data_IF_649636174538
#
_entry.id   IF_649636174538
#
_cell.length_a   1.000
_cell.length_b   1.000
_cell.length_c   1.000
_cell.angle_alpha   90.00
_cell.angle_beta   90.00
_cell.angle_gamma   90.00
#
_symmetry.space_group_name_H-M   'P 1'
#
loop_
_entity.id
_entity.type
_entity.pdbx_description
1 polymer ?
#
# COMPACT_ATOMS: atom_id res chain seq x y z
N UNK A 1 -35.55 36.10 -71.82
CA UNK A 1 -35.81 35.23 -70.17
C UNK A 1 -34.56 34.25 -70.13
N UNK A 2 -33.23 35.16 -69.98
CA UNK A 2 -31.98 34.29 -69.56
C UNK A 2 -31.32 34.78 -68.69
N UNK A 3 -32.24 35.21 -67.05
CA UNK A 3 -31.94 35.84 -65.88
C UNK A 3 -31.76 34.63 -64.79
N UNK A 4 -33.07 33.65 -64.99
CA UNK A 4 -33.26 33.20 -64.00
C UNK A 4 -33.34 31.66 -63.80
N UNK A 5 -32.06 31.14 -64.55
CA UNK A 5 -30.87 29.98 -64.36
C UNK A 5 -30.30 30.45 -63.57
N UNK A 6 -29.03 30.94 -63.28
CA UNK A 6 -27.93 31.83 -62.67
C UNK A 6 -28.07 31.96 -61.43
N UNK A 7 -29.23 32.23 -60.38
CA UNK A 7 -29.60 32.75 -59.17
C UNK A 7 -29.59 30.77 -58.21
N UNK A 8 -30.35 30.01 -59.14
CA UNK A 8 -30.49 28.81 -58.32
C UNK A 8 -29.16 27.59 -58.47
N UNK A 9 -27.98 28.05 -59.38
CA UNK A 9 -26.86 27.38 -59.40
C UNK A 9 -26.08 27.91 -58.04
N UNK A 10 -26.58 29.01 -57.38
CA UNK A 10 -25.40 29.40 -56.41
C UNK A 10 -25.90 29.39 -54.96
N UNK A 11 -26.94 29.20 -55.25
CA UNK A 11 -27.79 28.59 -53.62
C UNK A 11 -27.45 27.24 -53.09
N UNK A 12 -27.63 26.47 -53.79
CA UNK A 12 -27.22 24.84 -53.83
C UNK A 12 -25.84 24.29 -53.20
N UNK A 13 -24.87 25.06 -53.60
CA UNK A 13 -23.58 25.47 -53.53
C UNK A 13 -23.09 25.56 -51.89
N UNK A 14 -24.18 27.32 -51.57
CA UNK A 14 -24.01 27.22 -50.59
C UNK A 14 -24.36 26.55 -48.98
N UNK A 15 -25.65 25.97 -50.02
CA UNK A 15 -25.97 24.64 -48.34
C UNK A 15 -25.73 23.53 -48.54
N UNK A 16 -24.91 23.47 -49.76
CA UNK A 16 -24.20 22.09 -49.91
C UNK A 16 -23.33 22.52 -48.87
N UNK A 17 -22.31 23.68 -48.65
CA UNK A 17 -21.30 23.73 -47.97
C UNK A 17 -21.83 23.83 -46.33
N UNK A 18 -22.66 24.43 -46.04
CA UNK A 18 -23.15 24.51 -44.59
C UNK A 18 -24.05 23.13 -43.87
N UNK A 19 -23.90 22.14 -44.96
CA UNK A 19 -24.75 21.17 -44.40
C UNK A 19 -23.65 20.48 -44.21
N UNK A 20 -22.25 20.08 -45.03
CA UNK A 20 -21.50 19.34 -44.94
C UNK A 20 -20.30 20.47 -43.66
N UNK A 21 -20.71 21.32 -42.99
CA UNK A 21 -20.40 21.78 -41.93
C UNK A 21 -21.00 21.51 -40.36
N UNK A 22 -22.19 21.21 -40.86
CA UNK A 22 -22.87 21.22 -39.87
C UNK A 22 -22.76 19.50 -39.46
N UNK A 23 -22.48 18.46 -40.97
CA UNK A 23 -22.10 17.41 -40.70
C UNK A 23 -21.05 16.96 -39.73
N UNK A 24 -19.56 17.78 -40.03
CA UNK A 24 -18.41 17.99 -39.58
C UNK A 24 -18.35 18.00 -38.40
N UNK A 25 -18.74 18.98 -37.98
CA UNK A 25 -19.99 19.65 -36.50
C UNK A 25 -20.63 18.81 -36.10
N UNK A 26 -20.97 17.87 -36.45
CA UNK A 26 -21.82 16.45 -35.47
C UNK A 26 -20.91 15.62 -35.51
N UNK A 27 -20.16 15.49 -36.40
CA UNK A 27 -18.65 14.32 -35.64
C UNK A 27 -17.69 14.51 -35.34
N UNK A 28 -16.97 15.77 -35.36
CA UNK A 28 -16.63 16.18 -34.04
C UNK A 28 -16.95 15.97 -32.62
N UNK A 29 -18.52 16.24 -32.23
CA UNK A 29 -19.08 15.96 -30.97
C UNK A 29 -19.38 15.00 -31.11
N UNK A 30 -19.06 13.99 -31.44
CA UNK A 30 -19.32 12.24 -31.28
C UNK A 30 -17.98 11.46 -31.34
N UNK A 31 -16.86 12.47 -31.10
CA UNK A 31 -15.49 11.82 -30.60
C UNK A 31 -15.94 11.02 -29.33
N UNK A 32 -15.30 9.70 -29.53
CA UNK A 32 -15.84 8.90 -27.94
C UNK A 32 -14.47 9.82 -27.37
N UNK A 33 -15.43 10.24 -26.22
CA UNK A 33 -14.50 10.79 -24.78
C UNK A 33 -13.65 9.54 -24.46
N UNK A 34 -12.03 9.60 -24.85
CA UNK A 34 -11.35 8.96 -24.39
C UNK A 34 -11.70 8.59 -22.54
N UNK A 35 -12.19 7.60 -22.23
CA UNK A 35 -12.36 7.69 -20.44
C UNK A 35 -10.56 8.28 -20.06
N UNK A 36 -10.45 9.08 -19.14
CA UNK A 36 -9.20 9.58 -18.97
C UNK A 36 -8.85 8.69 -17.68
N UNK A 37 -7.95 7.99 -18.43
CA UNK A 37 -6.98 6.60 -17.39
C UNK A 37 -6.67 7.70 -15.95
N UNK A 38 -7.19 7.03 -15.15
CA UNK A 38 -6.06 7.53 -13.82
C UNK A 38 -5.00 5.99 -13.32
N UNK A 39 -4.05 7.26 -13.35
CA UNK A 39 -2.32 6.84 -12.89
C UNK A 39 -2.65 6.74 -11.33
N UNK A 40 -2.24 5.66 -10.91
CA UNK A 40 -1.77 5.30 -9.55
C UNK A 40 -0.77 5.07 -9.33
N UNK A 41 -0.45 5.33 -7.92
CA UNK A 41 1.36 4.55 -7.42
C UNK A 41 0.63 3.67 -6.34
N UNK A 42 1.31 2.64 -6.48
CA UNK A 42 1.32 1.61 -5.25
C UNK A 42 2.61 1.24 -4.71
N UNK A 43 3.19 1.91 -3.28
CA UNK A 43 4.29 1.70 -2.77
C UNK A 43 4.31 0.42 -2.00
N UNK A 44 5.41 -0.85 -1.88
CA UNK A 44 5.41 -1.44 -0.73
C UNK A 44 6.77 -1.52 -0.75
N UNK A 45 7.63 -1.81 0.48
CA UNK A 45 8.69 -2.55 0.89
C UNK A 45 8.99 -3.86 0.64
N UNK A 46 8.12 -4.78 0.91
CA UNK A 46 8.29 -5.89 0.25
C UNK A 46 8.79 -6.98 -0.68
N UNK A 47 9.34 -7.73 -1.29
CA UNK A 47 10.43 -7.89 -2.16
C UNK A 47 8.99 -8.59 -2.94
N UNK A 48 9.61 -8.69 -4.81
CA UNK A 48 8.15 -9.26 -4.81
C UNK A 48 7.71 -10.55 -4.63
N UNK A 49 8.93 -11.46 -4.23
CA UNK A 49 7.61 -12.77 -3.69
C UNK A 49 7.63 -12.92 -2.24
N UNK A 50 7.61 -11.53 -1.53
CA UNK A 50 6.84 -11.76 -0.21
C UNK A 50 5.34 -11.59 -0.66
N UNK A 51 4.71 -12.24 0.42
CA UNK A 51 3.16 -12.13 0.64
C UNK A 51 2.06 -10.92 0.33
N UNK A 52 2.81 -9.74 1.08
CA UNK A 52 2.12 -8.06 0.92
C UNK A 52 2.56 -7.94 -0.29
N UNK A 53 3.76 -8.01 -1.37
CA UNK A 53 4.06 -7.93 -2.41
C UNK A 53 3.16 -8.56 -3.49
N UNK A 54 2.88 -9.49 -3.56
CA UNK A 54 2.42 -10.53 -4.13
C UNK A 54 0.10 -9.87 -3.92
N UNK A 55 -0.12 -9.79 -2.72
CA UNK A 55 -1.27 -9.08 -2.63
C UNK A 55 -1.37 -8.40 -3.19
N UNK A 56 -0.58 -6.81 -3.40
CA UNK A 56 -0.94 -5.98 -3.88
C UNK A 56 -0.88 -6.24 -5.56
N UNK A 57 0.05 -6.80 -5.95
CA UNK A 57 0.38 -7.23 -7.71
C UNK A 57 -1.60 -7.52 -7.73
N UNK A 58 -1.66 -9.02 -6.76
CA UNK A 58 -3.07 -9.02 -7.16
C UNK A 58 -3.79 -8.70 -7.20
N UNK A 59 -3.94 -7.50 -5.94
CA UNK A 59 -5.18 -6.33 -6.19
C UNK A 59 -5.20 -5.24 -7.62
N UNK A 60 -4.13 -5.06 -8.09
CA UNK A 60 -3.75 -4.06 -8.91
C UNK A 60 -4.25 -4.84 -10.09
N UNK A 61 -4.06 -6.40 -10.63
CA UNK A 61 -4.99 -7.38 -11.74
C UNK A 61 -6.22 -6.59 -11.38
N UNK A 62 -6.29 -6.69 -10.30
CA UNK A 62 -8.19 -6.90 -10.24
C UNK A 62 -8.79 -5.86 -10.41
N UNK A 63 -8.33 -4.67 -10.04
CA UNK A 63 -8.60 -3.22 -10.52
C UNK A 63 -8.74 -3.34 -11.69
N UNK A 64 -7.39 -3.22 -12.58
CA UNK A 64 -7.14 -3.03 -14.08
C UNK A 64 -8.58 -3.98 -14.48
N UNK A 65 -8.60 -5.56 -14.35
CA UNK A 65 -9.84 -6.35 -14.79
C UNK A 65 -11.23 -5.22 -14.70
N UNK A 66 -11.35 -5.06 -13.25
CA UNK A 66 -12.68 -4.26 -12.62
C UNK A 66 -12.96 -3.65 -13.64
N UNK A 67 -12.01 -1.90 -13.96
CA UNK A 67 -11.89 -0.96 -14.53
C UNK A 67 -11.56 -0.73 -15.94
N UNK A 68 -12.14 -2.05 -16.30
CA UNK A 68 -11.45 -2.40 -17.94
C UNK A 68 -10.47 -1.22 -18.62
N UNK A 69 -8.72 -1.90 -17.53
CA UNK A 69 -7.97 -0.70 -17.93
C UNK A 69 -7.99 0.88 -17.86
N UNK A 70 -9.23 0.96 -17.15
CA UNK A 70 -9.42 2.92 -16.66
C UNK A 70 -8.48 3.19 -15.66
N UNK A 71 -8.30 1.83 -14.82
CA UNK A 71 -7.35 2.61 -13.72
C UNK A 71 -6.00 1.96 -14.02
N UNK A 72 -5.10 2.41 -13.69
CA UNK A 72 -3.58 1.66 -14.05
C UNK A 72 -3.11 2.11 -12.83
N UNK A 73 -2.32 1.38 -12.39
CA UNK A 73 -1.77 1.36 -10.95
C UNK A 73 -0.11 0.74 -11.28
N UNK A 74 1.41 1.37 -11.00
CA UNK A 74 2.28 1.13 -11.07
C UNK A 74 2.91 0.77 -9.56
N UNK A 75 3.03 -0.63 -9.50
CA UNK A 75 3.77 -1.29 -8.17
C UNK A 75 5.53 -0.60 -8.07
N UNK A 76 5.78 0.15 -6.95
CA UNK A 76 7.04 -0.05 -6.62
C UNK A 76 7.28 -0.83 -5.16
N UNK A 77 7.84 -1.29 -5.50
CA UNK A 77 8.48 -2.90 -4.34
C UNK A 77 9.80 -2.38 -3.97
N UNK A 78 10.19 -3.64 -2.96
CA UNK A 78 11.38 -3.56 -1.58
C UNK A 78 12.46 -2.13 -1.47
N UNK A 79 11.13 -1.35 -1.43
CA UNK A 79 10.87 0.02 -0.70
C UNK A 79 11.90 0.98 -1.95
N UNK A 80 11.25 0.74 -3.08
CA UNK A 80 12.08 1.71 -4.28
C UNK A 80 11.66 3.13 -3.77
N UNK A 81 10.39 3.91 -3.12
CA UNK A 81 10.02 4.75 -3.00
C UNK A 81 10.20 5.08 -1.40
N UNK A 82 11.19 4.41 -0.71
CA UNK A 82 11.74 4.80 0.57
C UNK A 82 10.84 3.41 1.71
N UNK A 83 11.01 3.93 2.94
CA UNK A 83 10.52 3.11 4.04
C UNK A 83 9.15 3.36 4.21
N UNK A 84 8.63 2.70 5.30
CA UNK A 84 6.75 2.39 5.55
C UNK A 84 6.81 3.81 5.63
N UNK A 85 7.36 4.68 7.28
CA UNK A 85 7.35 6.07 7.54
C UNK A 85 7.07 6.69 5.99
N UNK A 86 8.35 6.52 5.58
CA UNK A 86 8.51 7.60 4.12
C UNK A 86 7.26 7.21 3.28
N UNK A 87 7.01 6.55 3.23
CA UNK A 87 5.77 5.97 2.16
C UNK A 87 4.58 6.46 2.66
N UNK A 88 4.17 6.60 4.24
CA UNK A 88 2.88 7.25 4.88
C UNK A 88 3.19 8.65 4.68
N UNK A 89 4.04 9.43 4.46
CA UNK A 89 3.98 10.46 4.43
C UNK A 89 3.85 11.01 2.80
N UNK A 90 4.38 10.36 1.94
CA UNK A 90 4.34 10.61 0.84
C UNK A 90 2.97 10.51 0.14
N UNK A 91 2.10 9.27 0.89
CA UNK A 91 0.60 9.24 0.87
C UNK A 91 -0.17 10.46 1.34
N UNK A 92 0.18 11.43 1.93
CA UNK A 92 -0.16 12.57 2.49
C UNK A 92 0.12 13.62 1.91
N UNK A 93 1.10 13.83 0.79
CA UNK A 93 1.67 14.67 0.04
C UNK A 93 0.93 14.15 -1.30
N UNK A 94 0.40 13.13 -1.67
CA UNK A 94 -0.18 13.07 -2.58
C UNK A 94 0.97 12.42 -3.58
N UNK A 95 1.65 12.12 -3.25
CA UNK A 95 3.36 11.25 -4.37
C UNK A 95 2.64 10.19 -4.53
N UNK A 96 2.29 9.04 -3.47
CA UNK A 96 1.82 8.09 -3.79
C UNK A 96 0.66 7.90 -3.33
N UNK A 97 -0.29 7.32 -4.15
CA UNK A 97 -1.78 6.41 -4.02
C UNK A 97 -2.14 5.62 -2.79
N UNK A 98 -1.30 4.97 -3.37
CA UNK A 98 -1.71 3.30 -2.31
C UNK A 98 -0.57 2.73 -1.74
N UNK A 99 -0.72 1.90 -0.44
CA UNK A 99 -0.06 1.16 0.18
C UNK A 99 -0.18 -0.19 0.88
N UNK A 100 0.44 -0.68 1.14
CA UNK A 100 0.28 -1.78 1.84
C UNK A 100 1.25 -1.68 3.23
N UNK A 101 0.57 -1.12 4.21
CA UNK A 101 1.92 -0.50 5.19
C UNK A 101 1.74 -1.51 6.94
N UNK A 102 2.55 -1.78 7.55
CA UNK A 102 2.76 -2.27 8.75
C UNK A 102 1.96 -1.79 9.44
N UNK A 103 1.22 -2.51 10.68
CA UNK A 103 0.52 -1.46 11.48
C UNK A 103 1.01 -0.33 12.43
N UNK A 104 2.13 -0.89 12.74
CA UNK A 104 3.35 -0.33 13.83
C UNK A 104 3.53 1.41 12.78
N UNK A 105 4.49 1.23 12.08
CA UNK A 105 4.92 2.29 11.48
C UNK A 105 3.39 3.39 11.15
N UNK A 106 2.32 2.76 10.79
CA UNK A 106 1.38 3.58 10.93
C UNK A 106 0.43 3.93 11.84
N UNK A 107 1.20 3.74 12.96
CA UNK A 107 1.15 4.32 14.66
C UNK A 107 1.47 5.75 14.78
N UNK A 108 2.41 6.23 13.88
CA UNK A 108 2.86 7.74 13.92
C UNK A 108 1.68 8.63 13.25
N UNK A 109 0.62 8.05 12.56
CA UNK A 109 -0.37 8.69 12.01
C UNK A 109 -1.44 8.12 12.55
N UNK A 110 -1.70 7.13 13.13
CA UNK A 110 -2.86 6.70 13.43
C UNK A 110 -2.73 5.70 14.79
N UNK A 111 -2.71 6.80 16.34
CA UNK A 111 -1.97 6.02 17.26
C UNK A 111 -2.63 4.93 17.43
N UNK A 112 -4.12 4.37 17.17
CA UNK A 112 -5.10 3.62 17.72
C UNK A 112 -4.80 2.46 17.29
N UNK A 113 -3.65 2.26 15.79
CA UNK A 113 -3.20 0.97 15.47
C UNK A 113 -2.32 0.36 16.64
N UNK A 114 -2.07 0.94 17.28
CA UNK A 114 -1.22 0.30 18.78
C UNK A 114 -1.74 -0.93 19.13
N UNK A 115 -3.16 -0.49 19.22
CA UNK A 115 -4.09 -1.85 19.88
C UNK A 115 -3.84 -3.11 19.25
N UNK A 116 -3.85 -3.38 17.44
CA UNK A 116 -3.03 -4.44 17.24
C UNK A 116 -1.72 -4.69 17.28
N UNK A 117 -0.92 -3.99 17.99
CA UNK A 117 0.93 -4.43 18.35
C UNK A 117 0.71 -4.90 19.04
N UNK A 118 -0.33 -5.28 20.48
CA UNK A 118 -0.32 -5.53 21.58
C UNK A 118 0.20 -7.19 21.27
N UNK A 119 1.39 -7.94 22.16
CA UNK A 119 1.83 -9.17 21.62
C UNK A 119 0.51 -10.35 22.42
N UNK A 120 0.20 -11.06 21.80
CA UNK A 120 -0.36 -12.45 22.36
C UNK A 120 -2.03 -12.00 22.49
N UNK A 121 -2.17 -10.50 21.35
CA UNK A 121 -3.87 -10.25 21.33
C UNK A 121 -4.42 -11.26 20.41
N UNK A 122 -3.97 -11.91 19.43
CA UNK A 122 -4.26 -12.74 18.51
C UNK A 122 -4.01 -14.33 19.20
N UNK A 123 -4.58 -15.23 19.54
CA UNK A 123 -4.25 -16.87 19.55
C UNK A 123 -3.54 -17.80 18.65
N UNK A 124 -4.62 -17.69 17.53
CA UNK A 124 -4.28 -18.53 16.40
C UNK A 124 -4.69 -17.99 15.36
N UNK A 125 -4.92 -18.52 13.71
CA UNK A 125 -5.37 -18.15 13.20
C UNK A 125 -6.68 -17.56 13.07
N UNK A 126 -7.31 -18.87 13.41
CA UNK A 126 -8.42 -18.94 13.17
C UNK A 126 -9.54 -17.52 14.22
N UNK A 127 -8.83 -17.00 15.42
CA UNK A 127 -9.08 -16.21 16.16
C UNK A 127 -8.80 -14.53 15.25
N UNK A 128 -7.52 -14.89 14.14
CA UNK A 128 -7.66 -13.48 13.71
C UNK A 128 -8.55 -13.87 12.23
N UNK A 129 -8.94 -14.77 11.47
CA UNK A 129 -10.05 -14.80 10.54
C UNK A 129 -11.39 -13.99 11.09
N UNK A 130 -11.39 -14.71 12.47
CA UNK A 130 -13.09 -14.50 12.96
C UNK A 130 -13.50 -13.50 12.71
N UNK A 131 -12.13 -12.60 13.76
CA UNK A 131 -11.76 -11.17 14.41
C UNK A 131 -11.53 -9.90 13.13
N UNK A 132 -10.80 -10.31 11.91
CA UNK A 132 -10.38 -9.39 10.57
C UNK A 132 -11.66 -9.44 9.50
N UNK A 133 -11.55 -10.96 9.37
CA UNK A 133 -12.75 -11.34 8.14
C UNK A 133 -14.16 -11.34 8.40
N UNK A 134 -14.33 -12.41 9.39
CA UNK A 134 -15.84 -12.35 9.40
C UNK A 134 -16.48 -11.71 10.24
N UNK A 135 -15.42 -10.85 11.07
CA UNK A 135 -15.81 -9.85 11.73
C UNK A 135 -15.61 -8.58 11.18
N UNK A 136 -16.33 -7.42 11.19
CA UNK A 136 -16.33 -6.47 10.85
C UNK A 136 -16.49 -4.95 12.24
N UNK A 137 -16.01 -5.58 13.39
CA UNK A 137 -15.73 -4.55 14.70
C UNK A 137 -14.19 -3.89 13.92
N UNK A 138 -13.47 -4.52 13.87
CA UNK A 138 -12.04 -4.28 13.74
C UNK A 138 -11.93 -2.95 12.91
N UNK A 139 -12.81 -3.52 11.53
CA UNK A 139 -12.95 -2.66 10.28
C UNK A 139 -13.88 -0.91 10.55
N UNK A 140 -14.64 -1.42 11.10
CA UNK A 140 -15.59 -0.49 11.50
C UNK A 140 -14.85 0.83 12.61
N UNK A 141 -13.87 -0.01 13.41
CA UNK A 141 -13.42 1.49 14.54
C UNK A 141 -12.61 1.72 13.76
N UNK A 142 -11.42 1.21 12.78
CA UNK A 142 -10.54 2.03 12.46
C UNK A 142 -10.96 2.80 11.30
N UNK A 143 -11.71 2.43 10.64
CA UNK A 143 -12.05 2.80 9.19
C UNK A 143 -12.22 4.99 9.69
N UNK A 144 -12.89 4.70 10.40
CA UNK A 144 -13.28 6.75 11.34
C UNK A 144 -11.63 7.45 11.60
N UNK A 145 -11.18 6.26 11.88
CA UNK A 145 -9.66 6.73 12.66
C UNK A 145 -9.00 7.53 11.12
N UNK A 146 -8.94 6.82 10.18
CA UNK A 146 -8.17 6.74 8.64
C UNK A 146 -8.65 8.19 8.23
N UNK A 147 -10.12 8.21 7.85
CA UNK A 147 -10.62 9.02 7.20
C UNK A 147 -10.73 10.12 7.90
N UNK A 148 -10.57 10.59 9.39
CA UNK A 148 -10.39 11.89 10.00
C UNK A 148 -8.58 12.48 9.30
N UNK A 149 -7.87 11.94 8.93
CA UNK A 149 -6.57 12.06 8.96
C UNK A 149 -6.04 12.07 7.52
N UNK A 150 -7.60 11.69 6.71
CA UNK A 150 -7.20 12.19 5.19
C UNK A 150 -6.55 10.86 4.38
N UNK A 151 -6.81 9.28 4.83
CA UNK A 151 -6.45 8.17 4.70
C UNK A 151 -7.34 7.33 4.52
N UNK A 152 -7.60 6.40 3.46
CA UNK A 152 -9.11 5.64 2.82
C UNK A 152 -8.16 3.71 3.72
N UNK A 153 -9.07 3.40 4.84
CA UNK A 153 -8.10 1.77 4.90
C UNK A 153 -8.98 1.04 3.61
N UNK A 154 -8.51 0.43 2.95
CA UNK A 154 -9.00 -0.09 1.95
C UNK A 154 -9.38 -1.76 2.75
N UNK A 155 -8.68 -2.60 3.43
CA UNK A 155 -8.62 -3.87 3.99
C UNK A 155 -7.75 -3.80 5.10
N UNK A 156 -7.32 -5.14 5.44
CA UNK A 156 -6.31 -5.67 6.66
C UNK A 156 -6.08 -6.97 5.83
N UNK A 157 -4.31 -7.03 5.52
CA UNK A 157 -3.69 -8.16 5.18
C UNK A 157 -3.07 -8.95 6.79
N UNK A 158 -3.18 -10.08 6.62
CA UNK A 158 -2.72 -10.64 7.85
C UNK A 158 -0.99 -10.79 7.17
N UNK A 159 -0.33 -10.12 8.17
CA UNK A 159 1.42 -10.08 7.85
C UNK A 159 1.89 -12.06 8.58
N UNK A 160 1.10 -12.47 9.36
CA UNK A 160 1.59 -14.09 9.55
C UNK A 160 1.87 -13.53 10.98
N UNK A 161 2.23 -14.71 11.87
CA UNK A 161 2.98 -14.91 13.32
C UNK A 161 4.04 -13.80 13.21
N UNK A 162 4.77 -13.13 14.25
CA UNK A 162 6.03 -12.67 14.55
C UNK A 162 6.89 -13.76 15.39
N UNK A 163 7.93 -13.47 15.37
CA UNK A 163 9.05 -14.10 16.41
C UNK A 163 10.04 -13.44 15.94
N UNK A 164 11.45 -13.80 17.15
CA UNK A 164 12.27 -13.01 17.31
C UNK A 164 13.78 -14.29 16.42
N UNK A 165 14.19 -13.23 15.73
CA UNK A 165 15.81 -14.41 14.51
C UNK A 165 16.87 -12.96 14.95
N UNK A 166 18.10 -13.98 14.82
CA UNK A 166 19.24 -12.55 15.04
C UNK A 166 20.50 -13.73 15.09
N UNK A 167 21.32 -13.28 15.78
CA UNK A 167 22.93 -13.93 15.85
C UNK A 167 23.31 -15.33 16.91
N UNK A 168 22.59 -15.01 18.01
CA UNK A 168 22.78 -15.86 19.21
C UNK A 168 21.40 -16.94 18.78
N UNK A 169 21.57 -17.72 19.82
CA UNK A 169 20.34 -18.63 20.23
C UNK A 169 19.70 -18.49 21.09
N UNK A 170 18.64 -18.45 21.46
CA UNK A 170 17.43 -18.60 21.99
C UNK A 170 17.01 -19.86 22.64
N UNK A 171 17.02 -20.52 23.68
CA UNK A 171 16.46 -21.42 24.15
C UNK A 171 15.64 -21.08 25.79
N UNK A 172 16.14 -19.71 26.07
CA UNK A 172 15.14 -19.47 27.53
C UNK A 172 14.65 -17.96 27.32
N UNK A 173 14.29 -17.37 27.95
CA UNK A 173 14.23 -15.80 28.19
C UNK A 173 15.35 -15.39 28.83
N UNK A 174 16.46 -15.97 29.74
CA UNK A 174 17.70 -15.74 29.89
C UNK A 174 18.49 -15.38 28.75
N UNK A 175 18.77 -15.45 27.55
CA UNK A 175 19.66 -15.91 26.45
C UNK A 175 18.87 -14.31 25.37
N UNK A 176 18.20 -14.29 25.75
CA UNK A 176 17.45 -12.45 25.17
C UNK A 176 17.84 -11.40 26.33
N UNK A 177 17.61 -11.64 27.43
CA UNK A 177 18.00 -10.64 28.21
C UNK A 177 19.64 -9.39 28.09
N UNK A 178 19.59 -8.29 28.47
CA UNK A 178 20.30 -7.29 28.13
C UNK A 178 20.82 -7.60 26.45
N UNK A 179 20.15 -8.42 25.75
CA UNK A 179 20.41 -8.33 23.78
C UNK A 179 19.71 -7.09 23.23
N UNK A 180 20.25 -6.21 22.62
CA UNK A 180 19.81 -5.29 21.37
C UNK A 180 18.92 -5.93 20.50
N UNK A 181 17.91 -5.31 20.19
CA UNK A 181 16.96 -6.17 19.20
C UNK A 181 16.31 -5.02 18.55
N UNK A 182 16.21 -5.09 17.29
CA UNK A 182 15.58 -4.54 16.39
C UNK A 182 14.00 -4.49 16.39
N UNK A 183 13.55 -3.67 16.35
CA UNK A 183 11.71 -3.36 15.99
C UNK A 183 11.25 -2.48 15.23
N UNK A 184 9.95 -2.82 14.59
CA UNK A 184 9.64 -1.46 13.92
C UNK A 184 8.96 -0.16 14.94
N UNK A 185 8.62 0.83 14.31
CA UNK A 185 8.23 2.02 15.27
C UNK A 185 6.95 1.98 15.47
N UNK A 186 6.91 1.43 17.02
CA UNK A 186 5.70 1.26 18.04
C UNK A 186 5.88 1.14 19.12
N UNK A 187 5.68 1.74 19.88
CA UNK A 187 6.08 2.49 21.36
C UNK A 187 5.70 1.02 22.08
N UNK A 188 4.20 0.20 22.20
CA UNK A 188 3.98 -0.25 22.55
C UNK A 188 5.18 -2.52 22.64
N UNK A 189 5.62 -2.27 20.80
CA UNK A 189 6.75 -3.20 20.49
C UNK A 189 7.82 -3.07 21.32
N UNK A 190 7.72 -1.53 21.50
CA UNK A 190 9.67 -1.17 22.40
C UNK A 190 9.39 -1.83 23.55
N UNK A 191 7.90 -1.22 24.47
CA UNK A 191 7.64 -1.00 25.34
C UNK A 191 7.78 -3.37 26.06
N UNK A 192 6.75 -3.90 24.99
CA UNK A 192 6.93 -5.08 25.34
C UNK A 192 8.63 -5.61 25.34
N UNK A 193 9.34 -5.26 24.18
CA UNK A 193 11.09 -6.22 24.52
C UNK A 193 11.97 -5.77 25.48
N UNK A 194 11.60 -4.13 25.90
CA UNK A 194 12.34 -3.71 27.22
C UNK A 194 11.09 -4.08 28.51
N UNK A 195 10.22 -5.00 28.51
CA UNK A 195 9.69 -5.71 29.74
C UNK A 195 10.53 -6.93 29.75
N UNK A 196 10.66 -7.35 28.81
CA UNK A 196 11.24 -9.08 28.62
C UNK A 196 13.25 -8.85 29.03
N UNK A 197 13.14 -7.61 28.82
CA UNK A 197 14.81 -7.38 29.52
C UNK A 197 15.82 -7.40 28.33
N UNK A 198 15.24 -7.11 27.13
CA UNK A 198 16.06 -6.72 26.02
C UNK A 198 16.39 -4.88 25.50
N UNK A 199 17.06 -4.70 24.74
CA UNK A 199 17.65 -3.22 24.47
C UNK A 199 16.66 -2.99 23.06
N UNK A 200 15.62 -2.42 23.22
CA UNK A 200 15.07 -2.07 21.75
C UNK A 200 15.23 -0.88 21.32
N UNK A 201 15.79 -1.21 19.99
CA UNK A 201 15.90 0.28 18.71
C UNK A 201 15.00 0.01 17.97
N UNK A 202 13.98 1.10 17.56
CA UNK A 202 13.12 1.23 16.49
C UNK A 202 14.30 1.34 14.92
N UNK A 203 14.23 0.80 14.09
CA UNK A 203 15.22 0.39 13.17
C UNK A 203 14.23 0.25 11.61
N UNK A 204 13.89 0.92 10.67
CA UNK A 204 13.69 0.96 9.65
C UNK A 204 13.78 -0.82 8.87
N UNK A 205 12.95 -1.40 8.31
CA UNK A 205 13.16 -2.83 7.76
C UNK A 205 14.52 -2.28 6.84
N UNK A 206 14.56 -2.01 5.33
CA UNK A 206 15.45 -1.63 4.66
C UNK A 206 17.21 -1.55 5.24
N UNK A 207 17.09 -0.90 6.36
CA UNK A 207 18.59 -1.56 7.21
C UNK A 207 18.98 -2.48 8.37
N UNK A 208 18.13 -2.73 8.20
CA UNK A 208 18.33 -4.31 9.22
C UNK A 208 19.41 -4.97 8.72
N UNK A 209 19.71 -5.83 7.84
CA UNK A 209 20.76 -6.13 6.91
C UNK A 209 21.99 -5.61 7.49
N UNK A 210 22.41 -4.35 7.33
CA UNK A 210 23.31 -3.88 7.86
C UNK A 210 23.63 -3.32 9.60
N UNK A 211 22.16 -2.81 10.12
CA UNK A 211 22.31 -3.22 11.32
C UNK A 211 22.96 -4.61 12.05
N UNK A 212 22.50 -5.33 11.16
CA UNK A 212 23.44 -6.90 12.13
C UNK A 212 25.05 -7.37 11.65
N UNK A 213 24.78 -6.64 10.05
CA UNK A 213 26.52 -6.72 9.51
C UNK A 213 27.64 -5.52 10.76
N UNK A 214 26.84 -4.47 11.59
CA UNK A 214 27.52 -3.76 12.22
C UNK A 214 27.43 -3.76 13.57
N UNK A 215 27.01 -4.75 14.03
CA UNK A 215 26.73 -5.14 14.99
C UNK A 215 25.90 -4.28 16.17
N UNK A 216 25.22 -3.28 15.20
CA UNK A 216 24.22 -2.20 16.34
C UNK A 216 23.14 -2.95 16.44
N UNK A 217 22.35 -3.96 16.26
CA UNK A 217 21.33 -4.97 16.61
C UNK A 217 22.37 -6.83 16.79
N UNK A 218 21.82 -7.58 17.80
CA UNK A 218 21.74 -9.01 17.94
C UNK A 218 20.93 -9.29 17.66
N UNK A 219 19.64 -9.06 17.78
CA UNK A 219 17.88 -9.45 17.03
C UNK A 219 17.64 -8.87 16.55
N UNK A 220 16.54 -9.19 15.37
CA UNK A 220 15.35 -8.68 14.89
C UNK A 220 13.96 -9.34 15.41
N UNK A 221 12.94 -8.31 15.36
CA UNK A 221 12.01 -9.29 15.02
C UNK A 221 10.96 -9.11 13.94
N UNK A 222 9.82 -10.08 13.91
CA UNK A 222 9.26 -10.19 12.36
C UNK A 222 8.67 -11.41 12.62
N UNK A 223 7.31 -11.66 10.93
CA UNK A 223 7.12 -12.83 10.62
C UNK A 223 7.93 -13.65 9.75
N UNK A 224 8.01 -14.92 9.44
CA UNK A 224 8.80 -15.70 8.77
C UNK A 224 8.67 -15.47 7.41
N UNK A 225 7.85 -15.18 6.78
CA UNK A 225 7.89 -14.56 5.49
C UNK A 225 8.87 -13.50 5.08
N UNK A 226 8.79 -12.22 5.83
CA UNK A 226 10.09 -11.59 6.09
C UNK A 226 11.11 -12.00 6.11
N UNK A 227 11.52 -12.78 7.26
CA UNK A 227 12.96 -13.54 6.93
C UNK A 227 13.15 -14.00 6.42
N UNK A 228 12.12 -15.45 5.67
CA UNK A 228 12.96 -16.26 4.38
C UNK A 228 13.34 -14.79 3.21
N UNK A 229 11.84 -14.12 2.66
CA UNK A 229 12.52 -13.19 1.46
C UNK A 229 13.63 -12.65 1.55
N UNK A 230 13.89 -11.88 2.90
CA UNK A 230 14.79 -10.88 3.09
C UNK A 230 15.98 -11.72 3.39
N UNK A 231 15.96 -12.68 3.22
CA UNK A 231 17.67 -13.94 3.38
C UNK A 231 18.22 -13.27 5.22
N UNK A 232 17.14 -13.49 6.08
CA UNK A 232 17.86 -12.92 7.47
C UNK A 232 18.33 -14.02 7.90
N UNK A 233 18.48 -15.28 7.35
CA UNK A 233 19.13 -16.69 7.63
C UNK A 233 20.49 -16.13 7.44
N UNK A 234 21.00 -15.80 6.33
CA UNK A 234 22.26 -15.59 6.16
C UNK A 234 23.03 -14.43 6.69
#
# INVERSE_FOLDING_TARGET
MRGIRTVLKRGGRSMIRLMVSILLLCIALHAPAEAQTRELTLAVDQPPKQGNAQAAQAAINKVTELSQGKINITLHHSAQLGNERQVVQAMRMGTVDLSVVSAAPLTTVIPELSALTLPYLFRDYQHVYKAVDEGDFIRNYFKPQFERRGYVMLGLVAGGYRGIYGQFAINSMADARGKKIRTMEDKIILATFKALGMIPTAIPQPEVPTSFQTGVIDFAEGGINTFYHLKYYD
#
